data_IF_826444393998
#
_entry.id   IF_826444393998
#
_cell.length_a   1.000
_cell.length_b   1.000
_cell.length_c   1.000
_cell.angle_alpha   90.00
_cell.angle_beta   90.00
_cell.angle_gamma   90.00
#
_symmetry.space_group_name_H-M   'P 1'
#
loop_
_entity.id
_entity.type
_entity.pdbx_description
1 polymer ?
#
# COMPACT_ATOMS: atom_id res chain seq x y z
N UNK A 1 42.29 -44.55 29.68
CA UNK A 1 42.01 -43.98 28.46
C UNK A 1 40.90 -43.62 28.50
N UNK A 2 41.09 -41.71 28.82
CA UNK A 2 39.68 -41.16 28.90
C UNK A 2 39.73 -40.26 27.47
N UNK A 3 38.38 -40.77 27.33
CA UNK A 3 38.36 -39.30 25.76
C UNK A 3 37.20 -38.26 26.15
N UNK A 4 38.25 -37.47 26.16
CA UNK A 4 37.70 -35.93 26.55
C UNK A 4 36.64 -35.30 25.32
N UNK A 5 35.53 -35.49 25.84
CA UNK A 5 34.26 -34.89 24.79
C UNK A 5 34.76 -32.96 24.75
N UNK A 6 34.78 -32.71 23.82
CA UNK A 6 34.95 -31.09 23.67
C UNK A 6 33.90 -30.59 23.39
N UNK A 7 33.53 -29.20 23.94
CA UNK A 7 31.84 -28.79 23.90
C UNK A 7 31.52 -28.68 22.37
N UNK A 8 31.15 -28.82 21.48
CA UNK A 8 30.34 -28.47 19.82
C UNK A 8 29.90 -26.80 20.34
N UNK A 9 30.70 -26.04 20.08
CA UNK A 9 29.95 -24.55 19.78
C UNK A 9 29.67 -24.54 18.93
N UNK A 10 28.25 -24.65 18.86
CA UNK A 10 27.19 -23.99 17.97
C UNK A 10 27.32 -22.66 17.46
N UNK A 11 28.43 -22.33 16.00
CA UNK A 11 28.51 -21.22 15.78
C UNK A 11 27.15 -20.63 14.51
N UNK A 12 26.47 -19.85 15.87
CA UNK A 12 25.66 -19.09 14.96
C UNK A 12 25.68 -18.96 13.76
N UNK A 13 24.98 -18.73 12.66
CA UNK A 13 25.36 -18.33 11.29
C UNK A 13 25.36 -17.09 11.28
N UNK A 14 26.38 -16.05 10.77
CA UNK A 14 26.13 -14.37 11.01
C UNK A 14 24.87 -14.06 9.79
N UNK A 15 24.09 -14.71 8.86
CA UNK A 15 23.49 -14.31 8.19
C UNK A 15 21.64 -14.12 8.90
N UNK A 16 21.75 -15.44 9.59
CA UNK A 16 20.56 -15.86 10.64
C UNK A 16 20.59 -14.80 11.98
N UNK A 17 21.68 -14.30 12.47
CA UNK A 17 21.96 -13.86 13.57
C UNK A 17 21.11 -12.14 13.05
N UNK A 18 21.67 -11.67 12.22
CA UNK A 18 21.46 -10.18 11.41
C UNK A 18 20.15 -10.18 10.74
N UNK A 19 19.36 -11.21 10.03
CA UNK A 19 17.79 -11.18 10.16
C UNK A 19 17.22 -11.45 11.14
N UNK A 20 17.85 -11.58 12.60
CA UNK A 20 16.69 -11.37 13.51
C UNK A 20 17.18 -10.44 14.49
N UNK A 21 18.14 -9.51 14.03
CA UNK A 21 18.48 -8.62 14.77
C UNK A 21 17.04 -7.57 13.56
N UNK A 22 17.39 -7.06 12.46
CA UNK A 22 16.28 -7.00 11.58
C UNK A 22 14.79 -6.73 11.60
N UNK A 23 14.84 -8.32 12.13
CA UNK A 23 12.99 -8.85 12.46
C UNK A 23 12.75 -7.60 13.75
N UNK A 24 13.79 -7.63 14.64
CA UNK A 24 13.47 -6.62 16.25
C UNK A 24 13.75 -5.70 15.59
N UNK A 25 14.31 -4.76 14.75
CA UNK A 25 14.25 -3.74 14.50
C UNK A 25 12.89 -3.38 13.51
N UNK A 26 12.67 -4.25 12.49
CA UNK A 26 11.19 -3.77 12.24
C UNK A 26 10.25 -3.63 12.77
N UNK A 27 10.23 -4.93 13.87
CA UNK A 27 8.84 -4.70 14.72
C UNK A 27 8.79 -3.36 15.68
N UNK A 28 9.75 -2.70 16.05
CA UNK A 28 10.41 -1.52 17.08
C UNK A 28 9.54 -0.32 15.85
N UNK A 29 10.49 -0.33 15.16
CA UNK A 29 10.33 0.82 14.07
C UNK A 29 8.99 0.81 13.45
N UNK A 30 7.70 -0.21 13.33
CA UNK A 30 6.46 -0.07 13.29
C UNK A 30 5.68 0.19 14.64
N UNK A 31 6.19 -0.10 15.80
CA UNK A 31 5.47 0.47 16.71
C UNK A 31 5.33 1.53 17.11
N UNK A 32 6.81 2.02 17.22
CA UNK A 32 6.96 3.70 16.84
C UNK A 32 6.25 4.52 15.87
N UNK A 33 6.28 4.26 14.40
CA UNK A 33 5.40 4.65 13.37
C UNK A 33 3.82 4.67 13.84
N UNK A 34 3.11 4.15 14.44
CA UNK A 34 2.09 3.55 14.68
C UNK A 34 1.77 4.78 16.11
N UNK A 35 3.03 4.91 16.71
CA UNK A 35 2.73 5.75 17.89
C UNK A 35 2.96 7.39 17.77
N UNK A 36 3.53 7.49 16.49
CA UNK A 36 3.71 9.17 16.31
C UNK A 36 2.50 9.33 14.93
N UNK A 37 1.91 8.49 14.15
CA UNK A 37 0.98 8.22 13.48
C UNK A 37 -0.31 8.76 14.16
N UNK A 38 0.23 7.77 15.33
CA UNK A 38 -1.75 7.93 16.35
C UNK A 38 -1.79 9.22 17.42
N UNK A 39 -0.38 9.49 17.11
CA UNK A 39 -0.12 11.38 18.39
C UNK A 39 -1.18 12.19 17.24
N UNK A 40 -1.32 11.96 16.34
CA UNK A 40 -2.10 13.17 15.47
C UNK A 40 -3.44 12.50 14.47
N UNK A 41 -3.76 11.31 13.97
CA UNK A 41 -4.36 10.76 13.63
C UNK A 41 -5.66 10.01 14.61
N UNK A 42 -6.56 10.01 14.84
CA UNK A 42 -7.45 9.38 16.15
C UNK A 42 -8.22 8.47 15.50
N UNK A 43 -8.20 6.99 16.13
CA UNK A 43 -8.88 5.81 15.22
C UNK A 43 -7.87 5.47 13.57
N UNK A 44 -8.81 4.87 13.17
CA UNK A 44 -8.11 4.18 11.95
C UNK A 44 -6.58 3.35 12.28
N UNK A 45 -6.21 2.74 13.72
CA UNK A 45 -5.06 1.74 13.65
C UNK A 45 -4.80 0.84 12.65
N UNK A 46 -6.23 -0.20 11.97
CA UNK A 46 -5.88 -0.78 11.24
C UNK A 46 -5.61 -0.22 9.38
N UNK A 47 -6.16 0.97 9.27
CA UNK A 47 -5.50 1.96 8.21
C UNK A 47 -3.78 1.80 8.25
N UNK A 48 -3.74 2.53 9.34
CA UNK A 48 -2.38 2.66 9.55
C UNK A 48 -1.87 1.09 9.63
N UNK A 49 -2.22 0.38 9.49
CA UNK A 49 -1.28 -0.69 9.96
C UNK A 49 -1.11 -1.18 8.59
N UNK A 50 -2.37 -1.07 7.42
CA UNK A 50 -1.88 -1.73 6.01
C UNK A 50 -1.25 -0.69 5.29
N UNK A 51 -1.07 0.64 5.70
CA UNK A 51 -0.52 1.71 5.05
C UNK A 51 1.04 1.48 5.55
N UNK A 52 1.12 0.67 6.65
CA UNK A 52 2.97 0.46 6.81
C UNK A 52 3.26 -1.11 6.20
N UNK A 53 2.36 -1.86 5.97
CA UNK A 53 2.50 -3.24 5.48
C UNK A 53 2.71 -2.78 3.62
N UNK A 54 1.81 -1.67 3.03
CA UNK A 54 2.20 -1.20 1.94
C UNK A 54 3.75 -0.52 1.47
N UNK A 55 4.06 0.14 2.88
CA UNK A 55 5.33 0.89 2.70
C UNK A 55 6.38 -0.32 2.72
N UNK A 56 6.48 -1.25 3.72
CA UNK A 56 7.42 -2.36 3.94
C UNK A 56 7.54 -3.15 2.69
N UNK A 57 6.34 -3.56 1.65
CA UNK A 57 6.42 -4.25 1.05
C UNK A 57 6.74 -3.45 -0.46
N UNK A 58 7.12 -2.04 -0.63
CA UNK A 58 7.28 -1.18 -1.59
C UNK A 58 6.39 -0.72 -2.74
N UNK A 59 4.97 -1.44 -1.49
CA UNK A 59 3.52 -1.46 -2.90
C UNK A 59 3.11 -0.07 -2.85
N UNK A 60 2.16 0.35 -3.55
CA UNK A 60 1.57 1.29 -3.84
C UNK A 60 0.41 0.56 -3.10
N UNK A 61 -0.87 1.99 -2.41
CA UNK A 61 -1.86 1.45 -1.52
C UNK A 61 -3.21 2.64 -2.47
N UNK A 62 -4.30 1.93 -2.67
CA UNK A 62 -5.86 3.00 -3.15
C UNK A 62 -6.39 3.16 -1.40
N UNK A 63 -6.65 4.46 -1.31
CA UNK A 63 -7.28 4.51 -0.32
C UNK A 63 -8.88 4.83 -0.39
N UNK A 64 -9.81 4.06 -0.26
CA UNK A 64 -11.07 4.12 -0.52
C UNK A 64 -12.21 4.78 0.65
N UNK A 65 -12.97 5.80 0.44
CA UNK A 65 -13.45 6.54 1.72
C UNK A 65 -14.02 7.97 1.27
N UNK A 66 -14.85 8.40 1.99
CA UNK A 66 -16.04 9.34 2.02
C UNK A 66 -14.92 11.05 1.67
N UNK A 67 -15.22 12.15 1.55
CA UNK A 67 -14.25 13.32 1.43
C UNK A 67 -14.14 13.57 3.30
N UNK A 68 -13.54 14.26 4.06
CA UNK A 68 -13.30 14.66 5.36
C UNK A 68 -13.02 13.35 6.43
N UNK A 69 -12.64 12.27 5.86
CA UNK A 69 -11.54 11.06 6.80
C UNK A 69 -10.34 11.07 6.68
N UNK A 70 -9.79 12.45 7.06
CA UNK A 70 -8.01 12.57 7.34
C UNK A 70 -7.40 12.32 6.52
N UNK A 71 -7.44 11.36 4.70
CA UNK A 71 -6.99 10.51 4.26
C UNK A 71 -5.49 11.60 4.04
N UNK A 72 -5.74 12.59 3.63
CA UNK A 72 -4.48 13.97 2.91
C UNK A 72 -3.71 13.70 4.46
N UNK A 73 -4.10 13.77 5.93
CA UNK A 73 -3.61 13.92 6.91
C UNK A 73 -2.68 12.82 7.31
N UNK A 74 -3.38 11.87 7.21
CA UNK A 74 -2.68 10.35 7.23
C UNK A 74 -1.48 9.90 6.74
N UNK A 75 -1.51 10.23 5.41
CA UNK A 75 -0.38 10.01 4.33
C UNK A 75 0.39 10.70 4.65
N UNK A 76 0.41 12.46 4.56
CA UNK A 76 1.13 13.21 5.12
C UNK A 76 2.07 13.52 6.63
N UNK A 77 1.24 12.82 7.70
CA UNK A 77 1.76 12.11 8.67
C UNK A 77 3.48 11.09 8.63
N UNK A 78 2.42 10.02 8.17
CA UNK A 78 3.57 9.04 7.85
C UNK A 78 4.75 9.30 6.85
N UNK A 79 4.84 10.14 5.72
CA UNK A 79 5.85 10.80 5.34
C UNK A 79 6.45 11.58 6.00
N UNK A 80 6.07 12.83 7.26
CA UNK A 80 6.68 13.19 8.23
C UNK A 80 7.56 12.33 9.41
N UNK A 81 6.86 11.31 9.70
CA UNK A 81 7.33 10.20 10.49
C UNK A 81 8.70 9.57 9.61
N UNK A 82 8.93 8.84 8.61
CA UNK A 82 9.92 8.88 7.83
C UNK A 82 10.58 9.61 7.15
N UNK A 83 10.67 10.75 7.30
CA UNK A 83 11.35 11.96 6.91
C UNK A 83 11.40 12.02 5.05
N UNK A 84 10.35 11.85 5.21
CA UNK A 84 10.64 11.59 3.32
C UNK A 84 9.97 12.37 2.93
N UNK A 85 10.43 13.21 1.36
CA UNK A 85 9.97 14.13 0.71
C UNK A 85 8.02 13.56 0.23
N UNK A 86 6.90 14.55 0.17
CA UNK A 86 5.52 14.77 0.14
C UNK A 86 5.64 15.55 -1.00
N UNK A 87 4.51 14.74 -2.07
CA UNK A 87 3.91 15.15 -2.54
C UNK A 87 2.44 15.26 -2.62
N UNK A 88 1.28 16.58 -2.93
CA UNK A 88 0.15 15.85 -3.29
C UNK A 88 0.14 16.33 -4.55
N UNK A 89 -0.73 15.61 -5.51
CA UNK A 89 -1.53 15.83 -6.76
C UNK A 89 -3.13 15.34 -6.46
N UNK A 90 -3.69 16.96 -6.57
CA UNK A 90 -5.20 16.41 -7.08
C UNK A 90 -5.46 16.30 -7.98
N UNK A 91 -6.59 15.38 -8.21
CA UNK A 91 -6.89 14.86 -9.83
C UNK A 91 -8.45 15.55 -10.16
N UNK A 92 -8.32 16.37 -11.07
CA UNK A 92 -9.15 17.48 -11.53
C UNK A 92 -9.50 16.65 -13.34
N UNK A 93 -10.66 17.24 -13.55
CA UNK A 93 -10.68 16.88 -14.81
C UNK A 93 -10.10 17.56 -16.00
N UNK A 94 -9.38 18.55 -16.01
CA UNK A 94 -8.95 19.25 -16.60
C UNK A 94 -6.75 19.12 -16.27
N UNK A 95 -7.00 18.53 -15.26
CA UNK A 95 -5.48 17.77 -15.23
C UNK A 95 -4.17 16.94 -16.16
N UNK A 96 -3.41 17.73 -16.76
CA UNK A 96 -2.59 17.40 -17.58
C UNK A 96 -1.65 15.68 -17.51
N UNK A 97 -1.41 15.21 -17.92
CA UNK A 97 0.55 14.17 -17.66
C UNK A 97 1.19 14.73 -17.57
N UNK A 98 1.57 16.23 -17.97
CA UNK A 98 2.55 17.03 -17.42
C UNK A 98 2.49 17.68 -16.29
N UNK A 99 1.40 18.04 -15.90
CA UNK A 99 1.20 18.22 -14.70
C UNK A 99 1.55 17.20 -13.23
N UNK A 100 1.51 16.26 -13.71
CA UNK A 100 2.05 15.26 -12.92
C UNK A 100 3.59 14.79 -12.87
N UNK A 101 4.34 14.73 -14.11
CA UNK A 101 5.25 14.36 -14.51
C UNK A 101 6.29 15.32 -14.67
N UNK A 102 5.99 16.31 -14.81
CA UNK A 102 6.98 17.63 -15.27
C UNK A 102 6.87 17.51 -16.52
N UNK A 103 7.62 18.72 -17.23
CA UNK A 103 8.28 19.07 -18.78
C UNK A 103 8.84 19.75 -18.86
N UNK A 104 9.75 19.70 -20.36
CA UNK A 104 11.11 20.62 -20.75
C UNK A 104 10.47 21.86 -20.81
N UNK A 105 11.03 22.58 -20.52
CA UNK A 105 10.94 24.42 -20.61
C UNK A 105 12.02 24.63 -21.22
N UNK A 106 12.18 25.88 -22.17
CA UNK A 106 12.83 26.76 -22.43
C UNK A 106 13.77 27.55 -21.79
N UNK A 107 14.36 27.44 -21.01
CA UNK A 107 15.60 28.44 -19.92
C UNK A 107 17.04 28.99 -21.03
N UNK A 108 16.75 30.74 -20.65
CA UNK A 108 17.97 31.05 -20.91
C UNK A 108 18.80 31.36 -19.77
N UNK A 109 20.60 30.77 -20.13
CA UNK A 109 21.45 30.67 -19.53
C UNK A 109 22.74 31.14 -19.84
N UNK A 110 23.03 31.91 -19.57
CA UNK A 110 24.26 33.06 -20.18
C UNK A 110 23.93 33.20 -21.47
N UNK A 111 23.01 33.43 -21.99
CA UNK A 111 22.57 34.03 -23.18
C UNK A 111 22.13 33.05 -24.26
N UNK A 112 22.21 31.62 -23.98
CA UNK A 112 21.75 30.44 -24.68
C UNK A 112 20.76 29.99 -24.12
N UNK A 113 19.98 29.55 -24.87
CA UNK A 113 18.68 28.83 -24.80
C UNK A 113 18.55 27.33 -24.71
N UNK A 114 18.45 26.74 -23.38
CA UNK A 114 18.12 25.50 -23.31
C UNK A 114 17.09 24.73 -22.91
N UNK A 115 17.09 23.50 -23.45
CA UNK A 115 15.93 22.96 -22.64
C UNK A 115 16.23 22.32 -21.71
N UNK A 116 15.85 22.31 -20.69
CA UNK A 116 16.07 21.88 -19.17
C UNK A 116 14.69 21.13 -18.73
N UNK A 117 14.80 20.20 -18.08
CA UNK A 117 13.58 19.51 -17.35
C UNK A 117 13.01 20.25 -16.40
N UNK A 118 11.64 20.34 -16.37
CA UNK A 118 11.40 20.90 -14.79
C UNK A 118 10.83 19.57 -14.51
N UNK A 119 10.77 19.49 -13.08
CA UNK A 119 10.31 17.65 -12.86
C UNK A 119 8.83 18.40 -11.99
N UNK A 120 7.77 17.41 -11.86
CA UNK A 120 6.46 17.37 -11.38
C UNK A 120 6.44 17.18 -10.30
N UNK A 121 5.22 17.25 -9.58
CA UNK A 121 5.32 16.80 -8.25
C UNK A 121 5.28 15.42 -7.90
N UNK A 122 5.33 14.49 -8.95
CA UNK A 122 5.66 13.22 -8.72
C UNK A 122 7.39 12.78 -7.93
N UNK A 123 8.07 13.77 -8.37
CA UNK A 123 9.08 13.16 -8.08
C UNK A 123 9.39 13.72 -6.25
N UNK A 124 8.62 13.10 -5.95
CA UNK A 124 9.03 12.74 -4.44
C UNK A 124 8.94 11.27 -3.59
N UNK A 125 9.58 11.35 -2.33
CA UNK A 125 9.42 10.00 -2.11
C UNK A 125 7.76 9.09 -1.80
N UNK A 126 6.79 10.09 -0.96
CA UNK A 126 5.80 9.75 -1.07
C UNK A 126 4.44 10.69 -1.67
N UNK A 127 3.84 10.11 -2.51
CA UNK A 127 3.18 11.09 -3.04
C UNK A 127 1.40 10.36 -2.90
N UNK A 128 0.94 11.20 -2.86
CA UNK A 128 -0.46 11.29 -2.61
C UNK A 128 -1.19 11.67 -4.02
N UNK A 129 -1.63 10.73 -4.27
CA UNK A 129 -2.86 11.34 -5.80
C UNK A 129 -4.36 11.06 -5.33
N UNK A 130 -4.73 12.35 -5.12
CA UNK A 130 -6.23 12.56 -4.13
C UNK A 130 -6.93 12.69 -5.75
N UNK A 131 -8.15 11.70 -5.17
CA UNK A 131 -9.08 11.73 -6.58
C UNK A 131 -8.50 11.18 -7.71
N UNK A 132 -7.94 10.47 -7.54
CA UNK A 132 -7.35 9.45 -8.93
C UNK A 132 -8.09 9.48 -10.04
N UNK A 133 -9.99 9.04 -9.67
CA UNK A 133 -10.81 8.99 -10.60
C UNK A 133 -11.57 9.91 -10.97
N UNK A 134 -11.18 11.53 -10.73
CA UNK A 134 -11.61 12.49 -11.24
C UNK A 134 -10.75 13.33 -12.67
N UNK A 135 -9.98 11.90 -13.35
CA UNK A 135 -9.24 12.83 -13.97
C UNK A 135 -9.57 11.49 -15.66
N UNK A 136 -9.27 12.41 -16.82
CA UNK A 136 -9.01 11.11 -17.59
C UNK A 136 -8.22 10.09 -17.68
N UNK A 137 -8.66 9.03 -18.53
CA UNK A 137 -7.98 7.67 -17.91
C UNK A 137 -6.74 7.81 -19.14
N UNK A 138 -6.28 9.07 -19.60
CA UNK A 138 -4.63 9.43 -20.01
C UNK A 138 -3.85 9.94 -19.02
N UNK A 139 -4.49 10.62 -18.01
CA UNK A 139 -3.89 11.31 -16.89
C UNK A 139 -3.55 10.07 -16.34
N UNK A 140 -4.55 9.70 -15.49
CA UNK A 140 -4.20 8.46 -14.55
C UNK A 140 -3.17 7.09 -15.26
N UNK A 141 -3.18 6.79 -16.45
CA UNK A 141 -2.61 6.41 -17.28
C UNK A 141 -0.66 6.42 -16.96
N UNK A 142 -0.24 8.08 -17.03
CA UNK A 142 0.74 8.43 -16.52
C UNK A 142 1.26 7.68 -14.91
N UNK A 143 0.17 8.61 -14.20
CA UNK A 143 0.84 8.12 -13.25
C UNK A 143 1.04 6.45 -12.61
N UNK A 144 -0.02 5.85 -13.56
CA UNK A 144 -0.03 4.14 -13.07
C UNK A 144 1.36 3.93 -13.91
N UNK A 145 2.04 4.36 -14.93
CA UNK A 145 3.28 4.19 -15.78
C UNK A 145 4.40 4.68 -15.02
N UNK A 146 4.27 5.40 -14.18
CA UNK A 146 5.62 5.90 -13.93
C UNK A 146 5.83 5.03 -12.21
N UNK A 147 4.28 4.63 -11.00
CA UNK A 147 4.43 3.77 -10.32
C UNK A 147 5.51 2.33 -11.13
N UNK A 148 5.02 1.44 -11.98
CA UNK A 148 5.92 0.72 -11.97
C UNK A 148 7.43 0.40 -13.23
N UNK A 149 7.13 1.56 -13.42
CA UNK A 149 8.73 2.03 -14.18
C UNK A 149 9.52 2.48 -12.76
N UNK A 150 9.04 3.17 -12.10
CA UNK A 150 9.91 3.98 -11.06
C UNK A 150 10.66 4.92 -12.21
N UNK A 151 10.31 5.47 -12.61
CA UNK A 151 11.07 6.41 -13.36
C UNK A 151 9.59 7.45 -14.79
N UNK A 152 9.92 8.35 -15.36
CA UNK A 152 9.32 9.07 -15.65
C UNK A 152 10.04 9.52 -17.48
N UNK A 153 9.73 9.33 -18.69
CA UNK A 153 10.20 9.59 -19.77
C UNK A 153 9.80 11.04 -20.75
N UNK A 154 9.96 12.06 -20.12
CA UNK A 154 10.05 13.17 -21.18
C UNK A 154 11.23 14.00 -22.08
N UNK A 155 10.56 14.31 -23.27
CA UNK A 155 11.01 14.70 -23.89
C UNK A 155 12.82 13.67 -24.60
N UNK A 156 11.80 12.75 -24.62
CA UNK A 156 12.91 10.70 -25.04
C UNK A 156 13.84 10.55 -24.01
N UNK A 157 14.24 11.55 -22.82
CA UNK A 157 15.09 11.24 -21.75
C UNK A 157 14.37 10.35 -20.91
N UNK A 158 15.01 9.80 -19.93
CA UNK A 158 14.38 8.95 -18.52
C UNK A 158 14.91 9.47 -17.21
N UNK A 159 13.84 9.68 -16.82
CA UNK A 159 14.46 10.56 -15.43
C UNK A 159 13.84 9.78 -13.99
N UNK A 160 14.61 8.89 -13.35
CA UNK A 160 14.35 8.29 -11.91
C UNK A 160 13.92 8.56 -11.43
N UNK A 161 12.65 7.98 -10.38
CA UNK A 161 12.30 8.44 -9.43
C UNK A 161 12.56 8.45 -8.19
N UNK A 162 12.64 9.36 -6.65
CA UNK A 162 13.84 9.07 -5.84
C UNK A 162 13.24 7.69 -5.13
N UNK A 163 13.85 6.64 -4.33
CA UNK A 163 13.92 5.80 -4.34
C UNK A 163 14.53 6.17 -2.45
N UNK A 164 13.52 5.83 -1.50
CA UNK A 164 12.04 4.71 -1.87
C UNK A 164 10.92 5.77 -2.45
N UNK A 165 10.40 5.46 -3.46
CA UNK A 165 9.20 5.68 -3.95
C UNK A 165 8.26 5.37 -4.12
N UNK A 166 6.68 5.48 -3.39
CA UNK A 166 5.03 5.42 -3.20
C UNK A 166 4.35 6.18 -3.26
N UNK A 167 2.89 5.66 -3.68
CA UNK A 167 2.18 6.10 -4.31
C UNK A 167 0.61 5.69 -3.29
N UNK A 168 0.50 6.73 -2.18
CA UNK A 168 -0.83 6.27 -1.75
C UNK A 168 -1.93 6.99 -3.22
N UNK A 169 -2.62 6.02 -3.44
CA UNK A 169 -4.01 7.36 -4.14
C UNK A 169 -5.19 7.22 -3.14
N UNK A 170 -6.01 7.90 -3.48
CA UNK A 170 -7.31 8.33 -2.78
C UNK A 170 -8.50 8.44 -4.21
N UNK A 171 -9.89 7.53 -3.42
CA UNK A 171 -10.78 7.09 -4.49
C UNK A 171 -11.85 7.70 -3.35
N UNK A 172 -13.13 8.52 -3.88
CA UNK A 172 -14.43 8.78 -3.24
C UNK A 172 -15.24 7.68 -3.58
N UNK A 173 -15.85 7.22 -3.13
CA UNK A 173 -16.78 5.75 -3.88
C UNK A 173 -18.26 6.37 -3.89
N UNK A 174 -18.47 7.61 -3.40
CA UNK A 174 -20.03 8.45 -3.49
C UNK A 174 -19.99 9.32 -4.45
N UNK A 175 -18.90 9.76 -5.22
CA UNK A 175 -18.94 10.29 -6.47
C UNK A 175 -18.98 9.52 -7.49
N UNK A 176 -19.88 9.80 -8.41
CA UNK A 176 -20.34 9.28 -9.63
C UNK A 176 -20.29 10.09 -10.79
N UNK A 177 -20.60 11.36 -10.76
CA UNK A 177 -20.73 12.59 -12.19
C UNK A 177 -19.33 12.87 -12.11
N UNK A 178 -18.84 13.00 -13.57
CA UNK A 178 -17.55 13.95 -13.83
C UNK A 178 -16.40 12.45 -13.31
N UNK A 179 -16.64 11.42 -13.16
CA UNK A 179 -15.42 10.65 -12.32
C UNK A 179 -15.14 9.50 -13.55
N UNK A 180 -13.81 8.77 -13.53
CA UNK A 180 -13.83 7.90 -14.57
C UNK A 180 -13.12 6.70 -13.62
N UNK A 181 -14.11 5.43 -14.13
CA UNK A 181 -13.47 4.57 -13.17
C UNK A 181 -11.89 3.71 -13.59
N UNK A 182 -10.86 3.54 -12.65
CA UNK A 182 -9.54 2.47 -13.11
C UNK A 182 -10.25 1.48 -13.92
N UNK A 183 -9.48 1.29 -14.60
CA UNK A 183 -9.34 -0.08 -15.35
C UNK A 183 -8.93 -1.21 -14.47
N UNK A 184 -9.68 -2.50 -14.70
CA UNK A 184 -9.21 -3.44 -13.88
C UNK A 184 -7.27 -3.51 -13.99
N UNK A 185 -6.89 -4.06 -15.00
CA UNK A 185 -5.45 -3.78 -15.11
C UNK A 185 -4.29 -2.78 -14.13
N UNK A 186 -5.31 -1.62 -14.21
CA UNK A 186 -4.92 -1.05 -13.45
C UNK A 186 -4.75 -0.45 -11.91
N UNK A 187 -5.93 -0.98 -11.41
CA UNK A 187 -6.42 -1.13 -10.02
C UNK A 187 -5.22 -2.43 -9.26
N UNK A 188 -4.75 -3.62 -10.21
CA UNK A 188 -3.84 -4.51 -9.76
C UNK A 188 -2.43 -4.10 -9.71
N UNK A 189 -2.14 -2.53 -10.25
CA UNK A 189 -0.89 -2.18 -9.88
C UNK A 189 -0.61 -1.97 -8.28
N UNK A 190 -2.20 -1.93 -7.51
CA UNK A 190 -1.87 -1.38 -6.24
C UNK A 190 -2.03 -2.52 -5.25
N UNK A 191 -0.83 -2.64 -4.45
CA UNK A 191 -0.97 -3.74 -3.70
C UNK A 191 -1.94 -4.20 -2.62
N UNK A 192 -2.40 -3.36 -1.87
CA UNK A 192 -3.49 -2.56 -1.04
C UNK A 192 -5.06 -2.08 -1.50
N UNK A 193 -5.92 -2.38 -1.35
CA UNK A 193 -7.09 -1.53 -1.21
C UNK A 193 -7.55 -1.36 0.22
N UNK A 194 -7.43 0.43 0.79
CA UNK A 194 -7.74 -0.11 2.27
C UNK A 194 -9.06 1.08 2.39
N UNK A 195 -9.85 0.96 2.79
CA UNK A 195 -11.26 1.26 3.34
C UNK A 195 -11.16 2.20 4.04
N UNK A 196 -11.06 3.58 4.54
CA UNK A 196 -11.01 4.47 5.53
C UNK A 196 -12.67 4.61 5.72
N UNK A 197 -13.20 4.00 6.82
CA UNK A 197 -14.66 4.42 7.42
C UNK A 197 -14.54 5.47 8.22
N UNK A 198 -15.78 6.05 8.47
CA UNK A 198 -16.35 6.99 9.62
C UNK A 198 -15.85 6.38 11.14
N UNK A 199 -14.91 7.57 11.81
CA UNK A 199 -14.79 7.24 13.20
C UNK A 199 -16.06 6.99 13.54
N UNK A 200 -15.91 6.55 15.27
CA UNK A 200 -16.91 6.27 16.37
C UNK A 200 -17.56 7.12 17.04
N UNK A 201 -18.38 7.11 17.86
CA UNK A 201 -19.03 8.18 18.11
C UNK A 201 -17.58 8.93 19.19
N UNK A 202 -17.03 7.83 20.09
CA UNK A 202 -16.14 8.38 21.09
C UNK A 202 -14.39 8.94 20.24
N UNK A 203 -14.16 8.44 19.07
CA UNK A 203 -13.13 8.49 18.19
C UNK A 203 -13.72 10.30 17.64
N UNK A 204 -14.57 10.78 17.19
CA UNK A 204 -15.18 12.00 16.94
C UNK A 204 -15.22 12.65 17.78
N UNK A 205 -15.84 12.60 19.22
CA UNK A 205 -15.57 13.30 20.35
C UNK A 205 -14.09 14.00 20.48
N UNK A 206 -12.88 12.95 20.29
CA UNK A 206 -11.38 13.04 20.76
C UNK A 206 -11.21 14.18 19.32
N UNK A 207 -11.30 13.82 17.93
CA UNK A 207 -11.03 14.42 17.09
C UNK A 207 -11.78 16.09 17.75
N UNK A 208 -13.15 16.16 17.23
CA UNK A 208 -13.52 17.02 17.40
C UNK A 208 -12.76 18.43 19.05
N UNK A 209 -12.38 17.96 19.96
CA UNK A 209 -12.01 18.59 21.24
C UNK A 209 -10.62 18.97 20.83
N UNK A 210 -10.01 17.91 19.80
CA UNK A 210 -8.31 17.91 19.57
C UNK A 210 -8.17 19.63 18.50
N UNK A 211 -9.31 18.84 17.43
CA UNK A 211 -9.36 20.18 16.56
C UNK A 211 -9.62 21.24 17.04
N UNK A 212 -10.30 21.58 17.94
CA UNK A 212 -10.61 22.97 18.11
C UNK A 212 -9.70 23.16 19.57
N UNK A 213 -9.21 22.76 19.61
CA UNK A 213 -8.11 23.15 21.08
C UNK A 213 -6.93 24.13 20.84
N UNK A 214 -6.75 24.49 19.40
CA UNK A 214 -6.16 25.22 18.74
C UNK A 214 -4.45 25.04 18.64
N UNK A 215 -3.98 23.51 18.86
CA UNK A 215 -3.11 23.09 19.10
C UNK A 215 -2.82 21.66 18.17
N UNK A 216 -2.12 21.64 17.27
CA UNK A 216 -1.70 20.80 16.51
C UNK A 216 -0.55 19.49 16.69
N UNK A 217 -0.35 19.18 17.65
CA UNK A 217 0.84 18.18 17.64
C UNK A 217 1.51 17.78 16.53
N UNK A 218 2.72 17.82 16.63
CA UNK A 218 4.04 17.50 15.84
C UNK A 218 4.42 15.80 15.63
N UNK A 219 4.57 15.47 14.36
CA UNK A 219 4.49 13.82 14.20
C UNK A 219 6.32 14.09 14.79
N UNK A 220 6.55 13.06 15.16
CA UNK A 220 8.08 12.89 15.83
C UNK A 220 8.36 12.10 14.54
N UNK A 221 10.04 12.26 14.05
CA UNK A 221 10.34 11.63 13.01
C UNK A 221 10.90 9.93 13.73
N UNK A 222 10.49 9.01 12.92
CA UNK A 222 11.04 7.78 13.34
C UNK A 222 11.71 7.12 12.91
N UNK A 223 12.14 6.95 11.45
CA UNK A 223 13.14 6.74 10.49
C UNK A 223 13.75 7.32 9.82
N UNK A 224 14.55 7.73 9.21
CA UNK A 224 15.28 8.02 7.57
C UNK A 224 14.97 6.96 6.39
N UNK A 225 15.06 7.77 5.55
CA UNK A 225 14.61 6.74 4.23
C UNK A 225 15.70 5.73 3.98
N UNK A 226 16.69 5.36 4.32
CA UNK A 226 17.86 5.06 4.28
C UNK A 226 17.37 3.72 4.88
N UNK A 227 16.79 3.95 6.30
CA UNK A 227 16.64 2.54 7.11
C UNK A 227 15.63 2.34 6.64
N UNK A 228 14.57 2.84 6.50
CA UNK A 228 12.95 2.23 5.44
C UNK A 228 13.18 1.31 4.28
N UNK A 229 14.61 1.85 3.51
CA UNK A 229 14.88 0.84 2.14
C UNK A 229 15.67 -0.29 2.68
N UNK A 230 16.21 -0.38 4.08
CA UNK A 230 16.52 -1.37 4.46
C UNK A 230 15.77 -2.37 5.38
N UNK A 231 14.38 -1.73 6.05
CA UNK A 231 13.37 -3.13 6.42
C UNK A 231 13.01 -3.58 4.72
N UNK A 232 12.74 -2.37 3.84
CA UNK A 232 11.96 -3.00 3.15
C UNK A 232 12.64 -4.25 1.97
N UNK A 233 13.81 -3.97 1.99
CA UNK A 233 15.03 -5.21 1.54
C UNK A 233 14.62 -6.43 2.37
N UNK A 234 14.76 -6.19 3.58
CA UNK A 234 14.61 -7.47 4.28
C UNK A 234 13.61 -7.99 4.58
N UNK A 235 12.26 -7.19 4.38
CA UNK A 235 10.63 -8.07 4.14
C UNK A 235 10.57 -8.98 3.25
N UNK A 236 11.33 -9.32 2.04
CA UNK A 236 11.54 -10.88 0.88
C UNK A 236 11.76 -11.67 1.48
N UNK A 237 13.40 -11.48 2.15
CA UNK A 237 14.06 -12.80 3.18
C UNK A 237 13.25 -13.15 4.25
N UNK A 238 12.35 -12.53 4.50
CA UNK A 238 11.10 -13.14 6.01
C UNK A 238 10.55 -14.48 5.24
N UNK A 239 11.01 -15.67 6.25
CA UNK A 239 10.85 -16.73 6.36
C UNK A 239 8.87 -16.92 6.15
N UNK A 240 8.36 -17.73 5.17
CA UNK A 240 6.97 -18.62 5.00
C UNK A 240 6.59 -19.89 5.14
N UNK A 241 5.31 -20.21 5.84
CA UNK A 241 5.52 -21.39 5.83
C UNK A 241 4.81 -21.92 4.52
N UNK A 242 4.86 -23.50 4.07
CA UNK A 242 4.18 -23.71 2.97
C UNK A 242 3.15 -23.51 2.56
N UNK A 243 2.28 -23.91 4.11
CA UNK A 243 0.51 -24.03 3.96
C UNK A 243 0.04 -22.29 3.88
N UNK A 244 1.34 -21.08 4.37
CA UNK A 244 0.70 -19.99 4.08
C UNK A 244 0.89 -20.02 2.41
N UNK A 245 1.49 -20.31 1.89
CA UNK A 245 1.71 -19.89 0.44
C UNK A 245 1.03 -20.71 -0.61
N UNK A 246 0.59 -21.62 0.21
CA UNK A 246 -1.07 -22.82 -0.72
C UNK A 246 -2.25 -22.16 -0.20
N UNK A 247 -2.04 -21.24 0.59
CA UNK A 247 -3.33 -20.79 1.10
C UNK A 247 -3.58 -19.60 0.41
N UNK A 248 -2.61 -18.38 0.30
CA UNK A 248 -2.75 -17.61 -0.83
C UNK A 248 -2.56 -17.91 -1.73
N UNK A 249 -2.36 -18.78 -2.36
CA UNK A 249 -2.78 -19.27 -3.88
C UNK A 249 -3.92 -19.71 -3.88
N UNK A 250 -4.51 -20.71 -3.36
CA UNK A 250 -6.07 -21.11 -3.25
C UNK A 250 -7.03 -20.10 -3.01
N UNK A 251 -6.88 -18.80 -1.93
CA UNK A 251 -7.43 -17.76 -1.69
C UNK A 251 -7.63 -17.17 -3.21
N UNK A 252 -6.70 -17.17 -3.69
CA UNK A 252 -6.54 -16.30 -5.09
C UNK A 252 -7.23 -16.98 -6.59
N UNK A 253 -7.08 -17.99 -6.52
CA UNK A 253 -7.73 -19.00 -7.51
C UNK A 253 -9.46 -19.37 -7.05
N UNK A 254 -9.53 -19.38 -5.92
CA UNK A 254 -11.17 -19.49 -5.41
C UNK A 254 -11.75 -18.20 -5.99
N UNK A 255 -11.43 -16.83 -5.98
CA UNK A 255 -12.32 -15.91 -6.93
C UNK A 255 -12.34 -16.15 -7.79
N UNK A 256 -11.80 -16.79 -8.73
CA UNK A 256 -12.44 -17.42 -10.29
C UNK A 256 -13.37 -17.97 -10.20
N UNK A 257 -14.44 -17.58 -11.13
CA UNK A 257 -15.83 -18.62 -11.07
C UNK A 257 -15.70 -19.89 -11.54
N UNK A 258 -14.99 -19.96 -12.83
CA UNK A 258 -14.61 -21.13 -13.32
C UNK A 258 -13.56 -22.10 -12.42
N UNK A 259 -13.40 -21.75 -10.97
CA UNK A 259 -12.46 -22.70 -10.74
C UNK A 259 -12.74 -22.51 -9.18
N UNK A 260 -13.84 -21.54 -8.72
CA UNK A 260 -14.64 -21.72 -7.63
C UNK A 260 -15.25 -22.92 -7.39
N UNK A 261 -15.41 -23.10 -6.28
CA UNK A 261 -16.48 -23.97 -5.77
C UNK A 261 -17.91 -23.20 -5.05
N UNK A 262 -17.91 -21.97 -4.97
CA UNK A 262 -18.29 -21.15 -3.96
C UNK A 262 -19.34 -20.65 -4.64
N UNK A 263 -20.74 -20.95 -4.61
CA UNK A 263 -22.09 -20.03 -5.06
C UNK A 263 -21.96 -18.97 -5.41
N UNK A 264 -21.45 -18.05 -4.36
CA UNK A 264 -21.44 -16.53 -4.06
C UNK A 264 -20.41 -16.02 -5.62
N UNK A 265 -18.84 -17.01 -5.41
CA UNK A 265 -18.19 -15.99 -6.50
C UNK A 265 -19.03 -16.57 -8.04
N UNK A 266 -19.46 -17.82 -8.10
CA UNK A 266 -20.40 -18.47 -9.37
C UNK A 266 -21.13 -17.27 -9.84
N UNK A 267 -21.99 -16.99 -9.46
CA UNK A 267 -23.00 -15.62 -9.23
C UNK A 267 -22.63 -14.59 -9.52
N UNK A 268 -21.56 -14.25 -8.74
CA UNK A 268 -21.59 -12.45 -8.33
C UNK A 268 -19.79 -11.76 -9.17
N UNK A 269 -19.18 -13.02 -9.34
CA UNK A 269 -17.71 -12.55 -10.09
C UNK A 269 -17.58 -12.87 -11.40
N UNK A 270 -17.32 -11.71 -12.15
CA UNK A 270 -17.44 -11.81 -13.66
C UNK A 270 -15.86 -12.29 -13.85
N UNK A 271 -14.71 -11.46 -13.22
CA UNK A 271 -13.44 -11.57 -13.13
C UNK A 271 -13.07 -11.55 -11.65
N UNK A 272 -11.94 -12.61 -11.40
CA UNK A 272 -11.10 -13.39 -10.06
C UNK A 272 -10.04 -12.47 -10.58
N UNK A 273 -8.98 -13.03 -8.95
CA UNK A 273 -7.92 -12.43 -8.99
C UNK A 273 -7.03 -12.78 -10.22
N UNK A 274 -5.95 -12.16 -10.52
CA UNK A 274 -4.74 -12.72 -11.12
C UNK A 274 -3.94 -13.42 -10.47
N UNK A 275 -2.54 -13.57 -10.47
CA UNK A 275 -1.40 -14.22 -9.91
C UNK A 275 -0.46 -13.14 -8.94
N UNK A 276 -1.19 -12.16 -9.65
CA UNK A 276 -0.47 -10.87 -9.13
C UNK A 276 -1.15 -10.65 -7.38
N UNK A 277 -2.38 -11.14 -7.12
CA UNK A 277 -3.11 -11.40 -5.62
C UNK A 277 -2.12 -12.08 -4.77
N UNK A 278 -1.95 -13.33 -5.07
CA UNK A 278 -1.14 -14.62 -4.31
C UNK A 278 0.43 -13.24 -4.20
N UNK A 279 0.70 -13.20 -4.97
CA UNK A 279 2.33 -12.78 -4.53
C UNK A 279 2.20 -11.58 -3.74
N UNK A 280 0.60 -10.87 -3.77
CA UNK A 280 0.55 -9.81 -3.06
C UNK A 280 0.53 -9.95 -1.28
N UNK A 281 -0.19 -11.18 -1.05
CA UNK A 281 -0.74 -11.51 -0.09
C UNK A 281 0.38 -12.46 0.38
N UNK A 282 1.47 -12.79 -0.44
CA UNK A 282 2.44 -13.85 0.53
C UNK A 282 3.54 -12.61 0.80
N UNK A 283 3.47 -11.73 0.40
CA UNK A 283 4.49 -10.37 0.05
C UNK A 283 4.40 -9.59 1.61
N UNK A 284 2.80 -9.02 1.47
CA UNK A 284 2.29 -8.49 2.68
C UNK A 284 2.42 -9.42 4.13
N UNK A 285 1.73 -10.72 3.95
CA UNK A 285 2.15 -11.67 4.79
C UNK A 285 2.92 -11.92 5.56
N UNK A 286 4.41 -11.60 4.97
CA UNK A 286 5.67 -11.64 5.84
C UNK A 286 5.71 -10.39 6.09
N UNK A 287 5.16 -8.97 5.26
CA UNK A 287 5.68 -7.96 6.13
C UNK A 287 4.92 -8.12 7.84
N UNK A 288 3.49 -8.51 7.85
CA UNK A 288 2.80 -8.43 8.43
C UNK A 288 2.92 -9.25 9.77
N UNK A 289 4.00 -10.28 9.69
CA UNK A 289 4.75 -11.08 10.70
C UNK A 289 6.16 -9.78 11.28
N UNK A 290 7.02 -9.48 10.31
CA UNK A 290 7.81 -9.11 10.64
C UNK A 290 7.26 -7.56 11.61
N UNK A 291 5.97 -7.02 11.42
CA UNK A 291 5.46 -6.18 11.86
C UNK A 291 4.89 -6.61 13.47
N UNK A 292 4.78 -8.02 13.54
CA UNK A 292 4.41 -8.71 14.74
C UNK A 292 5.90 -9.06 15.60
N UNK A 293 6.84 -9.14 15.35
CA UNK A 293 8.01 -9.61 15.68
C UNK A 293 8.34 -11.37 15.18
N UNK A 294 7.68 -11.82 14.58
CA UNK A 294 7.38 -12.98 14.20
C UNK A 294 8.44 -13.62 13.13
N UNK A 295 8.75 -14.87 13.39
CA UNK A 295 10.52 -15.17 12.81
C UNK A 295 9.88 -15.81 11.03
N UNK A 296 8.52 -16.15 11.04
CA UNK A 296 8.23 -16.82 9.97
C UNK A 296 6.46 -15.95 9.73
N UNK A 297 6.10 -15.82 8.60
CA UNK A 297 5.10 -15.50 8.26
C UNK A 297 4.19 -16.86 8.16
N UNK A 298 2.76 -17.12 8.51
CA UNK A 298 2.45 -18.13 8.57
C UNK A 298 0.70 -17.78 7.78
N UNK A 299 -0.25 -18.81 8.07
CA UNK A 299 -1.68 -18.72 7.82
C UNK A 299 -2.56 -17.47 8.61
N UNK A 300 -2.53 -17.36 9.08
CA UNK A 300 -2.69 -16.14 9.89
C UNK A 300 -2.75 -14.80 8.99
N UNK A 301 -1.30 -14.76 9.14
CA UNK A 301 -1.21 -13.19 8.38
C UNK A 301 -1.75 -12.94 7.01
N UNK A 302 -1.70 -14.09 6.26
CA UNK A 302 -2.35 -14.49 4.71
C UNK A 302 -3.91 -14.19 4.93
N UNK A 303 -4.49 -14.89 5.74
CA UNK A 303 -5.93 -14.12 6.08
C UNK A 303 -6.51 -13.30 6.41
N UNK A 304 -5.94 -12.23 7.47
CA UNK A 304 -5.87 -10.83 7.65
C UNK A 304 -5.50 -10.11 6.57
N UNK A 305 -4.95 -10.38 5.87
CA UNK A 305 -4.74 -9.38 4.40
C UNK A 305 -5.41 -9.54 3.17
N UNK A 306 -6.39 -10.90 3.25
CA UNK A 306 -6.43 -11.53 2.36
C UNK A 306 -8.04 -10.39 1.70
N UNK A 307 -8.67 -9.51 2.57
CA UNK A 307 -9.40 -8.47 2.25
C UNK A 307 -8.66 -7.40 1.43
N UNK A 308 -8.16 -6.69 1.92
CA UNK A 308 -7.14 -5.71 1.39
C UNK A 308 -6.60 -5.80 0.22
N UNK A 309 -5.86 -6.93 -0.06
CA UNK A 309 -5.43 -7.33 -0.98
C UNK A 309 -6.01 -8.38 -2.25
N UNK A 310 -7.12 -8.30 -2.08
CA UNK A 310 -8.15 -9.10 -2.98
C UNK A 310 -9.08 -8.40 -3.43
N UNK A 311 -10.08 -7.63 -2.67
CA UNK A 311 -11.40 -6.98 -2.77
C UNK A 311 -10.93 -5.75 -4.51
N UNK A 312 -10.03 -5.28 -4.76
CA UNK A 312 -9.51 -4.23 -5.89
C UNK A 312 -9.00 -5.25 -7.25
N UNK A 313 -9.15 -6.54 -7.32
CA UNK A 313 -8.87 -7.42 -8.27
C UNK A 313 -10.43 -8.16 -8.46
N UNK A 314 -11.62 -8.07 -7.81
CA UNK A 314 -12.55 -8.72 -7.97
C UNK A 314 -13.28 -7.26 -8.83
N UNK A 315 -13.63 -8.10 -10.01
CA UNK A 315 -14.62 -7.70 -10.88
C UNK A 315 -16.21 -8.46 -10.82
N UNK A 316 -17.29 -7.45 -9.82
CA UNK A 316 -18.77 -7.97 -9.76
C UNK A 316 -19.61 -8.03 -10.73
N UNK A 317 -20.24 -8.93 -11.10
CA UNK A 317 -21.35 -8.53 -11.84
C UNK A 317 -22.31 -7.72 -11.80
N UNK A 318 -23.13 -7.56 -12.66
CA UNK A 318 -24.36 -6.07 -12.21
C UNK A 318 -25.33 -7.34 -11.63
N UNK A 319 -25.46 -8.62 -11.31
CA UNK A 319 -26.20 -9.24 -10.42
C UNK A 319 -25.91 -8.82 -9.22
N UNK A 320 -24.77 -8.96 -8.93
CA UNK A 320 -24.01 -8.39 -7.23
C UNK A 320 -24.21 -7.01 -7.28
N UNK A 321 -24.05 -6.25 -7.92
CA UNK A 321 -24.85 -4.91 -7.90
C UNK A 321 -26.96 -4.83 -7.48
N UNK A 322 -27.24 -5.55 -8.19
CA UNK A 322 -28.99 -5.70 -7.92
C UNK A 322 -29.04 -6.25 -6.36
N UNK A 323 -28.50 -7.46 -6.56
CA UNK A 323 -28.61 -7.96 -5.11
C UNK A 323 -27.93 -7.67 -3.62
N UNK A 324 -27.18 -6.75 -4.19
CA UNK A 324 -26.15 -5.35 -2.77
C UNK A 324 -24.80 -6.39 -2.35
N UNK A 325 -24.24 -7.03 -3.07
CA UNK A 325 -23.71 -8.22 -2.68
C UNK A 325 -22.35 -7.45 -2.88
N UNK A 326 -21.26 -6.83 -1.98
CA UNK A 326 -20.22 -6.53 -2.42
C UNK A 326 -18.73 -7.59 -2.55
N UNK A 327 -18.01 -6.62 -2.72
CA UNK A 327 -16.11 -7.43 -2.88
C UNK A 327 -16.00 -7.84 -1.62
N UNK A 328 -16.27 -7.71 -0.44
CA UNK A 328 -16.04 -8.09 1.19
C UNK A 328 -17.17 -9.20 1.61
N UNK A 329 -17.76 -9.24 0.84
CA UNK A 329 -18.59 -10.49 0.96
C UNK A 329 -17.95 -11.67 0.24
N UNK A 330 -17.97 -11.69 -0.95
CA UNK A 330 -17.04 -12.56 -1.84
C UNK A 330 -15.81 -13.10 -1.26
N UNK A 331 -15.07 -11.72 -0.71
CA UNK A 331 -14.03 -12.56 -0.44
C UNK A 331 -14.07 -13.24 1.32
N UNK A 332 -15.38 -13.17 1.96
CA UNK A 332 -15.24 -13.74 2.99
C UNK A 332 -15.98 -15.00 2.51
N UNK A 333 -16.75 -15.29 2.08
CA UNK A 333 -17.25 -16.61 1.48
C UNK A 333 -16.14 -17.55 0.94
N UNK A 334 -14.80 -16.92 0.08
CA UNK A 334 -14.05 -17.38 -0.46
C UNK A 334 -13.15 -17.89 0.99
N UNK A 335 -12.63 -16.68 1.97
CA UNK A 335 -11.84 -17.35 3.38
C UNK A 335 -13.24 -18.46 3.86
N UNK A 336 -14.12 -18.36 4.09
CA UNK A 336 -14.94 -19.57 4.27
C UNK A 336 -14.75 -21.40 3.89
N UNK A 337 -14.64 -20.88 2.31
CA UNK A 337 -14.76 -21.95 1.85
C UNK A 337 -13.05 -23.09 1.84
N UNK A 338 -12.00 -21.76 1.72
CA UNK A 338 -10.65 -22.25 2.05
C UNK A 338 -10.07 -22.78 2.98
N UNK A 339 -10.79 -21.92 4.07
CA UNK A 339 -10.24 -22.49 5.74
C UNK A 339 -10.29 -23.64 5.74
N UNK A 340 -8.70 -24.72 5.95
CA UNK A 340 -8.74 -26.31 6.71
C UNK A 340 -9.08 -26.24 8.06
#
# INVERSE_FOLDING_TARGET
MMLSCAPFTVTSDPAKSQDAALLAQTSDACARLRQAVGSVIVGQDAVVDHLIVALLTQGHALLVGVPGLAKTLLVSSLSRALDLSFGRVQFTPDLLPADITGTDVLTERDGRRELSFLPGPIFKNLVLADEINRTPPKTQAALLQAMQERAVTVGGATHPLPAPFQVFATRNPIEQEGTYALPEAQLDRFSLEVHVEYPSEEEERKIARRTTSGSSPEVARVLAADELRMLQAFIPRVPVTEQAVELAVRLTRATRPAESSSAEVKNYVRFGSGPRGSQALVLAAKANAAIRGDAAADVEDVLALALPALRHRLVLSYRAEVDGVKDADVVAAVKKLVKV
#
